data_IF_660623460389
#
_entry.id   IF_660623460389
#
_cell.length_a   1.000
_cell.length_b   1.000
_cell.length_c   1.000
_cell.angle_alpha   90.00
_cell.angle_beta   90.00
_cell.angle_gamma   90.00
#
_symmetry.space_group_name_H-M   'P 1'
#
loop_
_entity.id
_entity.type
_entity.pdbx_description
1 polymer ?
#
# COMPACT_ATOMS: atom_id res chain seq x y z
N UNK A 1 -21.54 -17.34 -6.90
CA UNK A 1 -20.16 -16.49 -6.65
C UNK A 1 -19.96 -17.02 -5.71
N UNK A 2 -18.44 -16.87 -5.40
CA UNK A 2 -17.53 -17.34 -4.41
C UNK A 2 -17.10 -16.47 -3.35
N UNK A 3 -16.76 -16.68 -2.21
CA UNK A 3 -15.61 -15.74 -1.43
C UNK A 3 -14.37 -15.24 -2.21
N UNK A 4 -14.06 -14.20 -1.52
CA UNK A 4 -12.77 -14.43 -1.91
C UNK A 4 -12.06 -13.32 -1.01
N UNK A 5 -10.87 -13.81 -0.38
CA UNK A 5 -9.88 -12.86 0.42
C UNK A 5 -8.67 -12.56 -1.02
N UNK A 6 -8.93 -10.95 -1.27
CA UNK A 6 -7.58 -10.54 -1.95
C UNK A 6 -6.41 -9.89 -1.40
N UNK A 7 -5.73 -10.11 -1.25
CA UNK A 7 -4.17 -9.71 -0.77
C UNK A 7 -3.06 -9.06 -1.63
N UNK A 8 -2.72 -7.36 -0.95
CA UNK A 8 -2.01 -6.81 -2.04
C UNK A 8 -1.37 -6.45 -1.00
N UNK A 9 0.11 -6.61 -1.34
CA UNK A 9 0.98 -6.11 -0.97
C UNK A 9 1.86 -4.42 -0.95
N UNK A 10 1.02 -3.87 -1.47
CA UNK A 10 1.15 -2.29 -1.20
C UNK A 10 -0.10 -1.70 -0.70
N UNK A 11 -0.14 -0.55 -0.17
CA UNK A 11 -1.02 0.35 0.19
C UNK A 11 -2.03 0.23 -0.38
N UNK A 12 -2.19 0.36 -1.42
CA UNK A 12 -3.75 0.37 -2.73
C UNK A 12 -3.34 -1.03 -3.59
N UNK A 13 -4.39 -1.58 -3.84
CA UNK A 13 -4.55 -1.80 -5.10
C UNK A 13 -4.27 -0.79 -6.58
N UNK A 14 -4.01 -1.84 -7.83
CA UNK A 14 -4.22 -0.93 -8.84
C UNK A 14 -2.98 -1.23 -9.64
N UNK A 15 -1.50 -1.86 -8.82
CA UNK A 15 -0.50 -2.41 -9.60
C UNK A 15 0.22 -1.48 -10.36
N UNK A 16 1.05 -1.70 -11.73
CA UNK A 16 1.53 -1.02 -12.43
C UNK A 16 0.77 -0.17 -13.29
N UNK A 17 -0.70 -0.86 -13.32
CA UNK A 17 -1.35 -0.04 -14.45
C UNK A 17 -2.02 1.24 -13.83
N UNK A 18 -2.04 1.64 -12.47
CA UNK A 18 -2.31 2.48 -12.02
C UNK A 18 -1.20 3.70 -12.23
N UNK A 19 0.21 3.53 -12.76
CA UNK A 19 1.20 4.37 -13.08
C UNK A 19 0.79 4.39 -14.72
N UNK A 20 0.41 3.49 -14.99
CA UNK A 20 0.51 3.93 -16.60
C UNK A 20 -0.74 5.60 -17.33
N UNK A 21 -0.21 6.15 -18.24
CA UNK A 21 -1.17 7.09 -18.54
C UNK A 21 -1.81 6.82 -19.70
N UNK A 22 -2.07 5.93 -20.33
CA UNK A 22 -3.23 5.51 -21.38
C UNK A 22 -2.82 3.78 -21.77
N UNK A 23 -3.46 3.00 -21.93
CA UNK A 23 -3.63 1.70 -22.80
C UNK A 23 -3.21 1.49 -23.76
N UNK A 24 -2.13 0.01 -23.56
CA UNK A 24 -2.20 0.22 -25.41
C UNK A 24 -3.26 -1.07 -25.61
N UNK A 25 -4.17 -1.34 -27.05
CA UNK A 25 -3.41 -0.79 -28.18
C UNK A 25 -4.51 0.72 -28.65
N UNK A 26 -5.68 0.53 -27.47
CA UNK A 26 -6.61 1.33 -27.80
C UNK A 26 -6.38 3.44 -27.43
N UNK A 27 -5.07 3.63 -26.67
CA UNK A 27 -4.63 4.64 -26.00
C UNK A 27 -5.68 4.98 -25.37
N UNK A 28 -6.82 3.91 -24.46
CA UNK A 28 -7.65 4.50 -23.84
C UNK A 28 -7.09 5.05 -21.86
N UNK A 29 -7.57 6.06 -21.35
CA UNK A 29 -7.68 6.66 -19.90
C UNK A 29 -6.95 5.33 -19.21
N UNK A 30 -5.92 4.96 -18.27
CA UNK A 30 -5.65 3.88 -17.73
C UNK A 30 -6.62 4.07 -16.37
N UNK A 31 -6.70 5.06 -15.44
CA UNK A 31 -7.28 5.39 -15.00
C UNK A 31 -8.80 5.49 -14.86
N UNK A 32 -9.26 5.39 -16.26
CA UNK A 32 -10.22 5.81 -16.21
C UNK A 32 -11.53 4.06 -16.52
N UNK A 33 -10.68 3.23 -16.92
CA UNK A 33 -11.08 1.98 -17.09
C UNK A 33 -10.72 1.45 -15.44
N UNK A 34 -9.17 1.50 -15.12
CA UNK A 34 -9.15 0.92 -13.80
C UNK A 34 -9.88 0.95 -12.53
N UNK A 35 -9.89 2.80 -12.11
CA UNK A 35 -10.35 3.64 -11.27
C UNK A 35 -11.87 2.82 -10.44
N UNK A 36 -13.28 2.08 -12.03
CA UNK A 36 -14.43 1.96 -11.23
C UNK A 36 -13.80 0.52 -10.93
N UNK A 37 -12.86 -0.42 -11.73
CA UNK A 37 -12.90 -1.75 -11.46
C UNK A 37 -12.10 -1.77 -9.73
N UNK A 38 -11.49 -1.14 -8.95
CA UNK A 38 -11.04 -0.85 -7.64
C UNK A 38 -12.28 -0.49 -6.50
N UNK A 39 -13.23 0.17 -7.43
CA UNK A 39 -14.21 0.80 -6.56
C UNK A 39 -15.18 -0.60 -6.46
N UNK A 40 -15.74 -1.19 -7.29
CA UNK A 40 -16.47 -2.10 -7.64
C UNK A 40 -15.51 -3.61 -6.69
N UNK A 41 -14.13 -3.79 -6.87
CA UNK A 41 -13.84 -4.58 -5.86
C UNK A 41 -13.57 -4.77 -4.12
N UNK A 42 -13.40 -3.00 -4.43
CA UNK A 42 -13.63 -2.68 -2.64
C UNK A 42 -14.83 -2.72 -1.75
N UNK A 43 -16.24 -2.53 -3.02
CA UNK A 43 -17.38 -2.36 -2.33
C UNK A 43 -18.06 -3.83 -2.29
N UNK A 44 -17.15 -4.85 -3.18
CA UNK A 44 -18.09 -6.11 -3.33
C UNK A 44 -18.65 -7.05 -2.09
N UNK A 45 -19.60 -7.11 -1.70
CA UNK A 45 -19.82 -7.78 -0.37
C UNK A 45 -19.24 -9.08 0.17
N UNK A 46 -18.79 -10.06 -1.19
CA UNK A 46 -17.99 -11.09 -0.84
C UNK A 46 -16.63 -10.88 -1.14
N UNK A 47 -16.01 -10.04 -1.91
CA UNK A 47 -14.47 -9.23 -1.50
C UNK A 47 -13.86 -9.11 -0.13
N UNK A 48 -13.21 -9.98 -0.09
CA UNK A 48 -12.25 -8.81 1.82
C UNK A 48 -11.20 -8.49 1.24
N UNK A 49 -10.88 -7.20 0.40
CA UNK A 49 -9.67 -6.76 0.23
C UNK A 49 -8.58 -6.51 1.57
N UNK A 50 -7.61 -7.08 1.68
CA UNK A 50 -6.80 -7.12 2.47
C UNK A 50 -5.17 -6.56 1.62
N UNK A 51 -5.32 -4.84 1.89
CA UNK A 51 -3.75 -4.27 1.20
C UNK A 51 -2.97 -3.73 2.44
N UNK A 52 -1.82 -4.12 1.86
CA UNK A 52 -0.47 -3.68 2.65
C UNK A 52 -0.68 -4.66 3.47
N UNK A 53 -0.65 -5.70 2.60
CA UNK A 53 -0.11 -7.44 3.73
C UNK A 53 0.43 -8.51 3.04
N UNK A 54 0.99 -9.32 3.15
CA UNK A 54 1.84 -10.00 2.69
C UNK A 54 1.53 -12.17 3.27
N UNK A 55 1.30 -12.74 1.95
CA UNK A 55 1.19 -14.07 2.74
C UNK A 55 2.58 -14.61 3.08
N UNK A 56 2.09 -15.38 4.61
CA UNK A 56 3.53 -15.57 5.16
C UNK A 56 4.35 -16.37 5.00
N UNK A 57 2.96 -17.46 4.85
CA UNK A 57 2.99 -19.27 4.54
C UNK A 57 2.03 -19.77 4.41
N UNK A 58 2.09 -20.89 3.47
CA UNK A 58 0.69 -21.44 3.08
C UNK A 58 1.14 -22.93 3.18
N UNK A 59 0.18 -23.49 3.58
CA UNK A 59 -0.08 -25.02 4.11
C UNK A 59 -1.32 -25.41 3.46
N UNK A 60 -1.41 -26.56 3.57
CA UNK A 60 -2.47 -27.86 3.08
C UNK A 60 -2.17 -28.66 1.68
N UNK A 61 -2.60 -28.13 0.67
CA UNK A 61 -3.09 -28.82 -0.17
C UNK A 61 -4.49 -28.21 -1.45
N UNK A 62 -4.70 -28.77 -2.38
CA UNK A 62 -5.23 -28.10 -3.53
C UNK A 62 -6.78 -28.78 -2.45
N UNK A 63 -7.65 -27.66 -2.99
CA UNK A 63 -9.15 -27.67 -2.06
C UNK A 63 -9.12 -27.72 -0.76
N UNK A 64 -7.84 -27.38 0.30
CA UNK A 64 -7.87 -27.30 1.42
C UNK A 64 -6.67 -26.52 1.91
N UNK A 65 -6.58 -25.25 1.90
CA UNK A 65 -5.11 -24.18 2.16
C UNK A 65 -5.53 -23.77 3.09
N UNK A 66 -4.49 -23.55 4.43
CA UNK A 66 -4.33 -22.81 5.12
C UNK A 66 -3.17 -21.40 4.99
N UNK A 67 -3.63 -20.85 4.56
CA UNK A 67 -2.78 -19.17 4.42
C UNK A 67 -2.64 -18.50 5.66
N UNK A 68 -1.65 -17.91 5.93
CA UNK A 68 -1.41 -17.23 6.86
C UNK A 68 -0.97 -16.10 6.57
N UNK A 69 -1.81 -14.83 6.72
CA UNK A 69 -1.50 -13.51 5.94
C UNK A 69 -1.08 -12.41 7.16
N UNK A 70 0.16 -11.79 6.58
CA UNK A 70 0.96 -11.00 8.06
C UNK A 70 -0.06 -9.47 7.30
N UNK A 71 -0.72 -8.64 7.90
CA UNK A 71 -0.73 -6.99 7.50
C UNK A 71 -0.23 -6.11 8.26
N UNK A 72 0.97 -5.43 7.60
CA UNK A 72 1.85 -4.62 8.06
C UNK A 72 0.82 -3.16 8.82
N UNK A 73 1.36 -2.97 9.53
CA UNK A 73 1.17 -1.36 10.78
C UNK A 73 1.20 -0.29 9.98
N UNK A 74 0.05 -0.01 9.36
CA UNK A 74 0.36 1.32 8.60
C UNK A 74 -0.33 2.81 9.44
N UNK A 75 0.38 2.70 10.62
CA UNK A 75 -0.18 3.37 11.45
C UNK A 75 -1.45 4.43 11.73
N UNK A 76 -2.05 4.61 10.90
CA UNK A 76 -3.50 4.53 10.62
C UNK A 76 -4.79 3.71 10.90
N UNK A 77 -5.51 4.34 11.74
CA UNK A 77 -6.63 3.31 11.53
C UNK A 77 -7.47 3.84 10.44
N UNK A 78 -7.66 2.24 9.52
CA UNK A 78 -9.05 2.76 8.25
C UNK A 78 -10.27 2.96 9.25
N UNK A 79 -11.15 2.36 10.03
CA UNK A 79 -12.08 2.80 10.48
C UNK A 79 -12.52 4.13 10.93
N UNK A 80 -11.39 5.30 11.18
CA UNK A 80 -11.70 6.27 12.03
C UNK A 80 -11.00 6.92 10.46
N UNK A 81 -10.56 7.06 9.46
CA UNK A 81 -9.85 8.01 8.86
C UNK A 81 -11.15 7.58 7.63
N UNK A 82 -11.16 9.27 7.16
CA UNK A 82 -12.04 9.66 5.90
C UNK A 82 -11.06 9.81 5.11
N UNK A 83 -9.77 10.18 4.73
CA UNK A 83 -9.11 10.12 2.78
C UNK A 83 -9.16 11.69 3.22
N UNK A 84 -9.05 12.48 4.34
CA UNK A 84 -9.29 14.11 3.95
C UNK A 84 -7.79 14.31 3.95
N UNK A 85 -6.52 13.98 3.29
CA UNK A 85 -5.49 14.56 3.52
C UNK A 85 -4.59 15.60 4.42
N UNK A 86 -5.12 15.47 5.55
CA UNK A 86 -4.62 16.68 6.29
C UNK A 86 -3.10 16.59 6.82
N UNK A 87 -3.09 15.27 7.18
CA UNK A 87 -2.72 14.76 7.93
C UNK A 87 -0.48 14.45 6.79
N UNK A 88 -0.75 14.31 5.40
CA UNK A 88 -0.02 14.61 4.38
C UNK A 88 0.26 16.15 4.46
N UNK A 89 -0.54 17.00 4.40
CA UNK A 89 -0.08 18.23 4.10
C UNK A 89 1.08 18.62 5.67
N UNK A 90 0.30 18.60 6.61
CA UNK A 90 0.91 18.29 8.15
C UNK A 90 2.38 17.78 8.04
N UNK A 91 3.04 16.92 6.87
CA UNK A 91 4.05 16.23 7.54
C UNK A 91 4.83 17.31 7.61
N UNK A 92 6.01 16.89 8.47
CA UNK A 92 7.48 17.45 8.45
C UNK A 92 8.39 16.89 7.08
N UNK A 93 8.11 15.70 6.64
CA UNK A 93 9.02 15.24 5.49
C UNK A 93 8.46 15.59 4.50
N UNK A 94 8.40 16.15 3.79
CA UNK A 94 7.87 15.83 2.35
C UNK A 94 8.24 15.80 0.89
N UNK A 95 9.92 15.80 1.21
CA UNK A 95 11.18 15.74 0.05
C UNK A 95 11.43 14.10 -0.58
N UNK A 96 10.70 13.16 0.01
CA UNK A 96 10.51 11.93 0.07
C UNK A 96 10.76 11.44 -1.45
N UNK A 97 11.44 11.05 -2.30
CA UNK A 97 11.02 10.63 -3.66
C UNK A 97 9.86 9.47 -3.65
N UNK A 98 8.71 9.33 -4.45
CA UNK A 98 7.69 8.88 -4.62
C UNK A 98 8.02 7.50 -5.77
N UNK A 99 7.24 6.49 -4.88
CA UNK A 99 7.87 5.18 -5.51
C UNK A 99 6.94 5.05 -6.95
N UNK A 100 5.90 5.53 -6.83
CA UNK A 100 4.74 5.58 -7.85
C UNK A 100 5.48 6.22 -9.05
N UNK A 101 5.88 7.29 -9.04
CA UNK A 101 6.25 7.72 -10.71
C UNK A 101 7.94 7.98 -10.50
N UNK A 102 8.55 6.75 -9.56
CA UNK A 102 9.92 5.87 -10.06
C UNK A 102 10.75 6.89 -9.43
N UNK A 103 10.31 7.47 -8.69
CA UNK A 103 11.15 9.18 -8.10
C UNK A 103 11.45 10.58 -8.84
N UNK A 104 10.26 10.52 -9.87
CA UNK A 104 10.59 11.80 -10.72
C UNK A 104 9.86 13.08 -9.47
N UNK A 105 8.50 12.23 -8.61
CA UNK A 105 8.01 13.77 -8.08
C UNK A 105 8.26 13.09 -6.94
N UNK A 106 7.69 13.54 -5.54
CA UNK A 106 8.12 13.65 -3.86
C UNK A 106 7.01 13.64 -3.55
N UNK A 107 6.64 12.59 -2.09
CA UNK A 107 5.63 12.27 -1.56
C UNK A 107 6.45 12.63 -0.24
N UNK A 108 4.98 12.85 0.75
CA UNK A 108 5.66 13.09 2.52
C UNK A 108 5.66 11.43 3.13
N UNK A 109 5.91 11.74 4.38
CA UNK A 109 6.49 10.73 5.19
C UNK A 109 4.91 9.57 5.49
N UNK A 110 3.88 10.25 5.67
CA UNK A 110 2.52 9.58 5.61
C UNK A 110 1.76 10.22 4.62
N UNK A 111 1.78 9.15 3.39
CA UNK A 111 1.19 9.52 2.00
C UNK A 111 0.05 8.45 1.66
N UNK A 112 -0.54 8.59 0.81
CA UNK A 112 -1.39 7.51 -0.30
C UNK A 112 -0.82 7.64 -1.52
N UNK A 113 -0.39 6.83 -2.17
CA UNK A 113 0.47 6.44 -2.99
C UNK A 113 0.19 7.11 -4.42
N UNK A 114 -1.07 7.25 -4.27
CA UNK A 114 -1.74 8.37 -5.63
C UNK A 114 -2.94 8.38 -5.38
N UNK A 115 -4.08 9.28 -6.06
CA UNK A 115 -5.18 10.32 -5.71
C UNK A 115 -6.39 8.99 -5.75
N UNK A 116 -6.25 8.35 -6.69
CA UNK A 116 -7.75 7.45 -7.06
C UNK A 116 -7.04 6.09 -6.00
N UNK A 117 -6.02 5.70 -5.22
CA UNK A 117 -5.62 4.45 -4.30
C UNK A 117 -6.88 4.15 -3.74
N UNK A 118 -7.08 2.85 -3.80
CA UNK A 118 -8.55 2.17 -3.28
C UNK A 118 -7.33 1.00 -2.01
N UNK A 119 -7.83 1.14 -1.06
CA UNK A 119 -8.57 2.19 -0.42
C UNK A 119 -7.87 3.20 -0.10
N UNK A 120 -8.37 4.36 0.31
CA UNK A 120 -7.90 6.00 0.06
C UNK A 120 -7.41 5.66 1.82
N UNK A 121 -6.85 5.58 2.25
CA UNK A 121 -6.20 5.79 3.53
C UNK A 121 -4.50 5.40 3.37
N UNK A 122 -4.09 6.44 4.46
CA UNK A 122 -2.67 7.03 4.04
C UNK A 122 -2.01 5.94 4.61
N UNK A 123 -0.32 5.33 4.68
CA UNK A 123 0.49 4.41 5.22
C UNK A 123 1.63 5.69 5.87
N UNK A 124 2.12 5.35 6.98
CA UNK A 124 3.59 5.96 7.35
C UNK A 124 4.99 5.23 7.20
N UNK A 125 5.52 5.81 6.52
CA UNK A 125 6.79 5.42 5.98
C UNK A 125 7.72 5.13 6.96
N UNK A 126 7.86 4.33 7.91
CA UNK A 126 8.34 4.35 8.83
C UNK A 126 10.28 4.69 8.57
N UNK A 127 10.54 4.10 7.62
CA UNK A 127 11.65 4.39 7.43
C UNK A 127 12.46 5.79 7.42
N UNK A 128 11.29 6.81 6.67
CA UNK A 128 11.57 8.21 6.53
C UNK A 128 10.63 8.62 7.35
N UNK A 129 9.83 8.23 8.29
CA UNK A 129 9.62 9.34 9.58
C UNK A 129 10.32 10.18 10.60
N UNK A 130 9.98 11.07 10.83
CA UNK A 130 11.16 11.43 11.77
C UNK A 130 10.92 10.85 13.28
N UNK A 131 9.63 10.61 13.52
CA UNK A 131 9.04 10.27 14.83
C UNK A 131 10.12 8.54 14.79
N UNK A 132 9.38 7.88 13.84
CA UNK A 132 10.41 6.41 13.94
C UNK A 132 11.80 6.57 13.77
N UNK A 133 12.70 7.20 12.87
CA UNK A 133 13.90 7.74 12.95
C UNK A 133 14.13 7.73 14.14
N UNK A 134 13.87 9.06 14.96
CA UNK A 134 14.51 9.26 16.28
C UNK A 134 14.09 7.96 17.21
N UNK A 135 12.66 7.39 17.36
CA UNK A 135 12.79 6.23 18.08
C UNK A 135 14.21 5.27 17.80
N UNK A 136 14.30 5.01 16.97
CA UNK A 136 15.34 4.39 15.99
C UNK A 136 17.03 4.45 17.31
N UNK A 137 17.25 5.63 17.04
CA UNK A 137 18.19 6.70 17.54
C UNK A 137 18.51 7.22 19.20
N UNK A 138 17.31 6.69 19.84
CA UNK A 138 16.77 6.72 21.71
C UNK A 138 17.27 8.76 21.42
N UNK A 139 16.63 9.37 20.85
CA UNK A 139 16.62 11.14 20.52
C UNK A 139 15.35 11.24 21.24
N UNK A 140 15.55 12.08 21.96
CA UNK A 140 14.42 12.40 22.89
C UNK A 140 13.13 12.29 22.48
N UNK A 141 12.10 12.63 23.31
CA UNK A 141 10.40 12.52 23.05
C UNK A 141 9.90 12.97 22.48
N UNK A 142 10.50 14.18 22.15
CA UNK A 142 9.37 14.90 21.83
C UNK A 142 9.70 15.13 20.02
N UNK A 143 9.52 13.91 19.81
CA UNK A 143 9.59 13.42 18.04
C UNK A 143 8.19 14.05 17.43
N UNK A 144 8.46 14.34 15.92
CA UNK A 144 7.30 14.79 15.56
C UNK A 144 6.03 14.27 15.12
N UNK A 145 5.13 14.54 15.85
CA UNK A 145 3.62 14.42 15.96
C UNK A 145 2.76 15.27 14.98
N UNK A 146 2.97 15.83 14.72
CA UNK A 146 2.38 16.77 13.37
C UNK A 146 1.10 16.13 12.60
N UNK A 147 1.35 15.23 11.97
CA UNK A 147 0.34 14.52 11.60
C UNK A 147 -0.87 14.32 12.34
N UNK A 148 -0.05 13.71 13.43
CA UNK A 148 -1.55 13.37 14.48
C UNK A 148 -2.47 14.41 15.12
N UNK A 149 -1.36 15.63 15.20
CA UNK A 149 -2.33 16.78 15.70
C UNK A 149 -2.69 17.51 14.95
N UNK A 150 -2.62 17.21 13.54
CA UNK A 150 -3.31 17.97 12.31
C UNK A 150 -4.74 16.45 11.84
N UNK A 151 -5.14 15.35 12.66
CA UNK A 151 -5.71 14.71 12.35
C UNK A 151 -7.24 14.97 13.84
N UNK A 152 -8.25 15.73 12.77
CA UNK A 152 -9.63 16.02 13.47
C UNK A 152 -10.33 14.67 13.86
N UNK A 153 -9.83 13.31 13.09
CA UNK A 153 -10.67 12.17 13.69
C UNK A 153 -9.43 11.03 14.57
N UNK A 154 -8.29 11.59 14.92
CA UNK A 154 -7.83 10.60 15.99
C UNK A 154 -7.58 9.03 15.29
N UNK A 155 -7.17 9.25 13.67
CA UNK A 155 -6.61 8.02 13.51
C UNK A 155 -5.36 7.59 13.12
N UNK A 156 -4.65 8.37 13.66
CA UNK A 156 -2.84 8.05 14.32
C UNK A 156 -2.76 7.69 15.25
N UNK A 157 -2.27 6.78 14.86
CA UNK A 157 -1.39 5.39 15.86
C UNK A 157 -0.01 5.12 15.46
N UNK A 158 0.73 5.57 16.04
CA UNK A 158 2.50 5.29 16.14
C UNK A 158 2.69 4.10 16.87
N UNK A 159 1.68 3.22 17.76
CA UNK A 159 2.49 2.20 18.40
C UNK A 159 1.75 0.98 17.24
N UNK A 160 0.87 1.36 16.44
CA UNK A 160 0.35 -0.07 15.73
C UNK A 160 1.33 -1.03 15.16
N UNK A 161 1.06 -2.61 15.78
CA UNK A 161 1.87 -3.31 15.04
C UNK A 161 1.49 -4.22 14.04
N UNK A 162 2.18 -4.94 13.37
CA UNK A 162 1.41 -6.09 12.37
C UNK A 162 0.84 -7.05 12.63
N UNK A 163 -0.10 -7.31 12.07
CA UNK A 163 -1.05 -7.94 12.72
C UNK A 163 -1.27 -9.40 11.87
N UNK A 164 -1.61 -10.67 12.28
CA UNK A 164 -1.32 -12.26 11.56
C UNK A 164 -2.32 -12.91 11.75
N UNK A 165 -2.95 -13.54 10.73
CA UNK A 165 -4.48 -13.82 10.67
C UNK A 165 -4.14 -15.01 9.74
N UNK A 166 -5.16 -15.61 10.12
CA UNK A 166 -5.37 -16.82 8.91
C UNK A 166 -6.62 -17.20 8.11
N UNK A 167 -6.47 -17.38 6.82
CA UNK A 167 -7.93 -17.99 5.88
C UNK A 167 -7.83 -19.08 5.35
N UNK A 168 -9.00 -19.96 5.27
CA UNK A 168 -8.83 -21.61 4.79
C UNK A 168 -9.61 -21.09 3.32
N UNK A 169 -8.85 -21.78 2.21
CA UNK A 169 -9.50 -21.08 0.84
C UNK A 169 -9.16 -22.78 0.10
N UNK A 170 -10.15 -22.90 -0.41
CA UNK A 170 -9.76 -23.89 -1.46
C UNK A 170 -8.91 -23.62 -2.93
N UNK A 171 -8.77 -22.55 -3.64
CA UNK A 171 -7.66 -22.32 -4.30
C UNK A 171 -7.29 -20.92 -3.92
N UNK A 172 -5.73 -20.98 -4.64
CA UNK A 172 -5.26 -19.47 -4.12
C UNK A 172 -4.77 -19.24 -6.14
N UNK A 173 -5.26 -18.23 -6.38
CA UNK A 173 -4.82 -17.67 -7.87
C UNK A 173 -3.56 -15.99 -7.25
N UNK A 174 -2.49 -16.83 -7.61
CA UNK A 174 -1.41 -15.80 -8.45
C UNK A 174 -1.27 -14.60 -9.27
N UNK A 175 -1.21 -13.71 -8.81
CA UNK A 175 -1.57 -12.30 -9.53
C UNK A 175 -0.68 -11.41 -9.39
N UNK A 176 0.74 -11.69 -9.13
CA UNK A 176 1.43 -10.92 -8.64
C UNK A 176 2.49 -9.78 -9.52
N UNK A 177 1.71 -9.99 -10.65
CA UNK A 177 2.05 -8.80 -12.33
C UNK A 177 3.45 -9.23 -12.19
N UNK A 178 4.06 -7.94 -12.38
CA UNK A 178 5.89 -7.86 -12.98
C UNK A 178 6.32 -7.00 -12.48
N UNK A 179 8.09 -7.23 -12.25
CA UNK A 179 8.89 -5.90 -11.58
C UNK A 179 8.95 -5.24 -13.25
N UNK A 180 9.64 -4.32 -13.16
CA UNK A 180 10.61 -3.27 -14.44
C UNK A 180 11.68 -3.51 -14.30
N UNK A 181 12.49 -3.84 -15.79
CA UNK A 181 13.87 -4.38 -15.80
C UNK A 181 14.58 -3.21 -15.22
N UNK A 182 15.69 -3.53 -13.93
CA UNK A 182 16.16 -2.11 -13.78
C UNK A 182 17.58 -2.42 -14.55
N UNK A 183 17.87 -1.46 -15.56
CA UNK A 183 18.66 -1.31 -16.22
C UNK A 183 20.18 -1.01 -15.58
N UNK A 184 20.94 -0.85 -15.33
CA UNK A 184 22.43 -0.85 -14.65
C UNK A 184 22.62 -1.50 -13.36
N UNK A 185 21.85 -2.16 -13.01
CA UNK A 185 22.35 -3.19 -11.54
C UNK A 185 23.05 -4.67 -11.98
N UNK A 186 22.55 -4.81 -12.98
CA UNK A 186 23.40 -6.10 -14.00
C UNK A 186 22.78 -5.50 -14.86
N UNK A 187 23.92 -5.59 -16.28
CA UNK A 187 24.23 -5.63 -17.83
C UNK A 187 24.56 -6.88 -17.94
N UNK A 188 23.62 -7.81 -18.64
CA UNK A 188 23.56 -8.89 -19.45
C UNK A 188 25.15 -8.94 -20.11
N UNK A 189 26.17 -9.28 -19.99
CA UNK A 189 26.83 -9.65 -20.39
C UNK A 189 27.14 -9.24 -22.09
N UNK A 190 26.84 -8.68 -22.96
CA UNK A 190 26.44 -8.56 -24.28
C UNK A 190 25.19 -7.56 -24.87
N UNK A 191 25.14 -6.54 -24.32
CA UNK A 191 24.20 -5.10 -24.61
C UNK A 191 25.38 -4.64 -24.33
N UNK A 192 25.93 -3.53 -25.08
CA UNK A 192 26.82 -2.92 -25.58
C UNK A 192 26.16 -1.96 -26.55
#
# INVERSE_FOLDING_TARGET
GREVVLVERDPSIGGHMSQLSETFPTLDCSQCILTPRMVEVYQHPRIKLVTYAEVESVEGYIGNFKVTIRQKARSVDPDKCNGCGECQQACAQQKIPSEFDQGLGKRSAIYVPFPQAVPNIPVIDRKSCSLFRGRAKKAKKDACRKCADACGRQAIDFDQQDTFFTEQVGAIVIATGYQLYSIGKEQPAGLS
#
